data_IF_158610432213
#
_entry.id   IF_158610432213
#
_cell.length_a   1.000
_cell.length_b   1.000
_cell.length_c   1.000
_cell.angle_alpha   90.00
_cell.angle_beta   90.00
_cell.angle_gamma   90.00
#
_symmetry.space_group_name_H-M   'P 1'
#
loop_
_entity.id
_entity.type
_entity.pdbx_description
1 polymer ?
#
# COMPACT_ATOMS: atom_id res chain seq x y z
N UNK A 1 7.73 -10.13 -5.39
CA UNK A 1 7.28 -8.53 -6.08
C UNK A 1 8.37 -7.56 -6.01
N UNK A 2 8.41 -6.40 -7.23
CA UNK A 2 9.04 -5.38 -7.06
C UNK A 2 8.25 -4.07 -6.44
N UNK A 3 8.73 -3.17 -6.23
CA UNK A 3 7.69 -1.71 -5.92
C UNK A 3 6.70 -1.38 -6.59
N UNK A 4 7.30 -1.28 -8.08
CA UNK A 4 7.12 -0.54 -9.59
C UNK A 4 6.00 -1.80 -9.52
N UNK A 5 5.66 -3.15 -9.76
CA UNK A 5 5.01 -3.94 -9.87
C UNK A 5 3.47 -3.66 -8.38
N UNK A 6 3.84 -3.53 -7.30
CA UNK A 6 2.89 -3.67 -6.02
C UNK A 6 2.27 -2.60 -6.42
N UNK A 7 2.65 -1.68 -6.73
CA UNK A 7 2.19 0.15 -7.18
C UNK A 7 1.10 -0.39 -8.19
N UNK A 8 1.85 -0.92 -9.49
CA UNK A 8 0.92 -0.85 -10.32
C UNK A 8 -0.25 -2.16 -10.09
N UNK A 9 -0.13 -2.84 -9.26
CA UNK A 9 -0.91 -3.73 -9.01
C UNK A 9 -2.03 -3.30 -8.12
N UNK A 10 -1.90 -2.52 -7.38
CA UNK A 10 -2.49 -1.68 -5.78
C UNK A 10 -3.20 -0.62 -6.98
N UNK A 11 -2.92 -0.45 -8.23
CA UNK A 11 -3.54 0.79 -8.83
C UNK A 11 -2.68 2.63 -8.41
N UNK A 12 -1.51 2.46 -8.09
CA UNK A 12 -1.23 3.67 -6.83
C UNK A 12 0.31 3.61 -8.15
N UNK A 13 0.36 5.28 -7.93
CA UNK A 13 1.89 5.35 -8.67
C UNK A 13 3.14 5.11 -7.55
N UNK A 14 3.97 4.31 -7.70
CA UNK A 14 5.54 3.69 -7.53
C UNK A 14 5.82 5.12 -6.41
N UNK A 15 6.10 6.21 -7.09
CA UNK A 15 6.47 7.36 -5.75
C UNK A 15 5.34 7.80 -5.00
N UNK A 16 4.60 7.31 -4.92
CA UNK A 16 3.05 7.66 -3.63
C UNK A 16 3.55 6.50 -2.95
N UNK A 17 3.55 5.37 -3.12
CA UNK A 17 3.90 4.47 -2.60
C UNK A 17 4.64 4.66 -1.78
N UNK A 18 5.96 4.71 -2.38
CA UNK A 18 7.40 5.27 -1.59
C UNK A 18 6.50 6.24 -0.52
N UNK A 19 6.33 7.41 -0.89
CA UNK A 19 5.69 8.48 0.33
C UNK A 19 5.29 7.74 1.58
N UNK A 20 4.10 6.63 1.18
CA UNK A 20 3.12 6.10 2.26
C UNK A 20 4.21 4.98 2.95
N UNK A 21 4.94 4.56 2.60
CA UNK A 21 5.77 3.40 3.03
C UNK A 21 6.41 3.65 4.51
N UNK A 22 7.80 5.19 3.69
CA UNK A 22 7.92 6.07 4.49
C UNK A 22 7.46 7.11 5.20
N UNK A 23 6.19 6.80 5.82
CA UNK A 23 5.20 8.04 6.50
C UNK A 23 5.20 9.63 5.99
N UNK A 24 5.67 9.71 5.16
CA UNK A 24 5.69 11.17 4.18
C UNK A 24 4.00 11.22 3.40
N UNK A 25 3.57 10.55 3.39
CA UNK A 25 1.98 10.55 2.92
C UNK A 25 1.11 9.30 3.78
N UNK A 26 -0.24 10.01 3.82
CA UNK A 26 -1.02 9.38 4.09
C UNK A 26 -1.51 8.63 3.14
N UNK A 27 -1.93 7.02 3.79
CA UNK A 27 -2.64 6.36 2.47
C UNK A 27 -4.75 6.48 3.02
N UNK A 28 -5.20 6.53 1.75
CA UNK A 28 -6.88 6.46 2.27
C UNK A 28 -6.95 4.93 2.82
N UNK A 29 -8.25 4.70 3.17
CA UNK A 29 -8.75 3.58 3.45
C UNK A 29 -8.82 3.23 2.10
N UNK A 30 -9.78 3.85 1.46
CA UNK A 30 -10.02 2.38 0.20
C UNK A 30 -8.45 2.03 -0.28
N UNK A 31 -7.57 2.86 -0.74
CA UNK A 31 -6.30 1.86 -0.74
C UNK A 31 -5.53 1.19 0.04
N UNK A 32 -6.08 1.45 1.41
CA UNK A 32 -5.43 -0.08 1.89
C UNK A 32 -6.00 -1.16 1.88
N UNK A 33 -7.43 -1.23 0.87
CA UNK A 33 -7.91 -2.69 0.99
C UNK A 33 -6.98 -3.01 -0.53
N UNK A 34 -7.25 -1.85 -1.32
CA UNK A 34 -6.11 -2.00 -2.93
C UNK A 34 -5.47 -2.57 -2.84
N UNK A 35 -4.31 -2.20 -1.58
CA UNK A 35 -3.24 -2.54 -1.38
C UNK A 35 -2.55 -3.80 -0.51
N UNK A 36 -3.73 -4.18 0.17
CA UNK A 36 -3.37 -5.37 0.79
C UNK A 36 -4.50 -6.67 -0.22
N UNK A 37 -5.14 -6.17 -0.85
CA UNK A 37 -5.37 -7.34 -2.35
C UNK A 37 -4.47 -7.62 -3.05
N UNK A 38 -3.65 -6.16 -3.15
CA UNK A 38 -2.34 -6.55 -4.46
C UNK A 38 -0.85 -7.38 -3.37
N UNK A 39 -1.15 -7.36 -2.04
CA UNK A 39 -0.18 -7.60 -1.39
C UNK A 39 -0.66 -9.21 -1.11
N UNK A 40 -1.67 -9.94 -1.81
CA UNK A 40 -2.47 -11.07 -0.89
C UNK A 40 -2.14 -11.39 0.73
N UNK A 41 -2.75 -9.92 1.31
CA UNK A 41 -2.85 -9.93 2.69
C UNK A 41 -4.19 -9.63 3.19
N UNK A 42 -4.59 -9.27 4.38
CA UNK A 42 -5.46 -8.52 4.88
C UNK A 42 -5.54 -6.88 4.93
N UNK A 43 -6.27 -5.83 5.24
CA UNK A 43 -6.01 -4.54 5.51
C UNK A 43 -5.66 -4.99 6.98
N UNK A 44 -5.66 -5.85 7.78
CA UNK A 44 -5.56 -5.77 9.12
C UNK A 44 -4.45 -5.74 9.68
N UNK A 45 -3.67 -6.57 8.39
CA UNK A 45 -2.00 -6.90 8.81
C UNK A 45 -1.47 -6.27 8.33
N UNK A 46 -1.63 -4.93 7.31
CA UNK A 46 -0.96 -3.71 7.04
C UNK A 46 -1.53 -2.25 8.53
N UNK A 47 -1.80 -2.68 9.05
CA UNK A 47 -2.30 -1.81 10.33
C UNK A 47 -1.33 -2.29 11.60
N UNK A 48 -0.30 -1.46 12.09
CA UNK A 48 0.74 -2.20 13.12
C UNK A 48 -0.27 -1.86 14.15
N UNK A 49 -0.22 -2.49 15.25
CA UNK A 49 -1.07 -2.59 16.58
C UNK A 49 -0.48 -1.59 17.49
N UNK A 50 -0.95 -0.63 18.05
CA UNK A 50 -0.65 0.79 18.62
C UNK A 50 -0.30 0.96 19.97
#
# INVERSE_FOLDING_TARGET
MTQEALAAAAGMDRSFLVDVETGRHSLMLDRLFDLAAALNASAADLIADS
#
